data_IF_179858416184
#
_entry.id   IF_179858416184
#
_cell.length_a   1.000
_cell.length_b   1.000
_cell.length_c   1.000
_cell.angle_alpha   90.00
_cell.angle_beta   90.00
_cell.angle_gamma   90.00
#
_symmetry.space_group_name_H-M   'P 1'
#
loop_
_entity.id
_entity.type
_entity.pdbx_description
1 polymer ?
#
# COMPACT_ATOMS: atom_id res chain seq x y z
N UNK A 1 -9.49 -12.95 -45.34
CA UNK A 1 -9.45 -11.64 -44.38
C UNK A 1 -9.71 -12.01 -42.78
N UNK A 2 -8.98 -13.03 -42.63
CA UNK A 2 -9.39 -13.47 -41.11
C UNK A 2 -7.63 -13.85 -40.25
N UNK A 3 -6.37 -13.50 -41.04
CA UNK A 3 -5.03 -13.57 -40.65
C UNK A 3 -4.34 -13.01 -39.42
N UNK A 4 -4.88 -11.19 -39.26
CA UNK A 4 -4.48 -10.39 -38.92
C UNK A 4 -5.24 -9.83 -37.52
N UNK A 5 -5.62 -10.49 -36.77
CA UNK A 5 -6.40 -10.52 -35.41
C UNK A 5 -6.22 -11.82 -34.65
N UNK A 6 -5.18 -12.46 -35.17
CA UNK A 6 -4.69 -13.49 -34.37
C UNK A 6 -3.76 -13.00 -33.33
N UNK A 7 -3.01 -11.87 -34.42
CA UNK A 7 -1.42 -11.89 -33.68
C UNK A 7 -1.31 -10.73 -32.55
N UNK A 8 -2.45 -9.73 -32.19
CA UNK A 8 -2.67 -9.09 -31.36
C UNK A 8 -3.10 -9.90 -30.22
N UNK A 9 -3.77 -11.03 -30.40
CA UNK A 9 -4.47 -11.94 -29.24
C UNK A 9 -3.06 -12.31 -28.46
N UNK A 10 -2.33 -13.17 -29.18
CA UNK A 10 -1.10 -13.91 -29.09
C UNK A 10 -0.10 -13.06 -28.10
N UNK A 11 -0.15 -11.90 -28.05
CA UNK A 11 0.70 -10.94 -27.28
C UNK A 11 -0.13 -10.52 -25.84
N UNK A 12 -1.33 -10.74 -26.04
CA UNK A 12 -2.10 -10.43 -24.62
C UNK A 12 -2.32 -11.85 -24.10
N UNK A 13 -1.98 -13.34 -24.40
CA UNK A 13 -2.47 -14.10 -23.59
C UNK A 13 -1.02 -15.56 -23.96
N UNK A 14 0.00 -15.37 -24.28
CA UNK A 14 0.71 -16.46 -23.79
C UNK A 14 2.43 -15.54 -24.00
N UNK A 15 3.07 -15.71 -22.98
CA UNK A 15 4.10 -15.97 -22.58
C UNK A 15 5.35 -14.76 -21.89
N UNK A 16 4.97 -14.17 -21.14
CA UNK A 16 6.46 -13.66 -19.92
C UNK A 16 5.59 -12.84 -19.20
N UNK A 17 5.55 -13.44 -18.15
CA UNK A 17 4.75 -13.45 -16.77
C UNK A 17 5.17 -12.29 -16.41
N UNK A 18 3.80 -11.54 -15.62
CA UNK A 18 4.24 -10.42 -15.29
C UNK A 18 4.57 -10.05 -14.25
N UNK A 19 4.66 -11.80 -13.13
CA UNK A 19 5.15 -11.91 -11.65
C UNK A 19 6.41 -12.13 -12.01
N UNK A 20 7.57 -12.48 -12.92
CA UNK A 20 8.91 -11.96 -12.81
C UNK A 20 9.43 -11.15 -13.09
N UNK A 21 8.79 -9.50 -13.68
CA UNK A 21 8.97 -8.53 -13.86
C UNK A 21 8.83 -7.87 -12.30
N UNK A 22 7.54 -8.16 -11.42
CA UNK A 22 7.44 -7.46 -10.30
C UNK A 22 8.69 -8.11 -9.08
N UNK A 23 9.57 -9.40 -9.42
CA UNK A 23 10.23 -10.28 -8.95
C UNK A 23 11.84 -9.44 -8.86
N UNK A 24 11.96 -9.24 -10.20
CA UNK A 24 13.03 -8.51 -11.16
C UNK A 24 12.93 -7.17 -10.44
N UNK A 25 12.08 -6.34 -10.03
CA UNK A 25 11.78 -5.11 -9.69
C UNK A 25 11.98 -5.00 -8.05
N UNK A 26 11.59 -6.16 -7.46
CA UNK A 26 11.62 -5.73 -6.30
C UNK A 26 12.87 -6.41 -5.19
N UNK A 27 13.71 -6.97 -5.62
CA UNK A 27 15.14 -7.24 -5.73
C UNK A 27 16.17 -5.97 -5.52
N UNK A 28 15.28 -4.59 -6.25
CA UNK A 28 16.24 -3.66 -6.24
C UNK A 28 16.01 -2.01 -5.76
N UNK A 29 14.72 -2.74 -4.99
CA UNK A 29 14.00 -1.80 -3.72
C UNK A 29 14.97 -1.23 -2.67
N UNK A 30 15.79 -0.68 -2.76
CA UNK A 30 16.71 -0.41 -1.70
C UNK A 30 15.45 -0.22 -0.15
N UNK A 31 15.32 -0.64 0.28
CA UNK A 31 13.96 -0.27 1.50
C UNK A 31 14.87 0.32 2.48
N UNK A 32 15.60 1.51 1.69
CA UNK A 32 16.05 2.41 2.87
C UNK A 32 17.08 2.58 3.96
N UNK A 33 17.18 1.24 4.22
CA UNK A 33 18.15 0.76 5.56
C UNK A 33 19.44 0.73 4.83
N UNK A 34 20.00 1.82 5.24
CA UNK A 34 21.54 1.46 4.43
C UNK A 34 22.39 0.50 5.06
N UNK A 35 23.66 -0.59 4.29
CA UNK A 35 24.55 -1.33 4.62
C UNK A 35 24.79 -0.86 6.02
N UNK A 36 25.61 -1.38 7.59
CA UNK A 36 25.94 -1.33 8.79
C UNK A 36 27.28 0.18 8.15
N UNK A 37 26.59 1.23 8.87
CA UNK A 37 27.84 1.89 8.17
C UNK A 37 29.17 2.08 9.22
N UNK A 38 29.77 1.84 8.00
CA UNK A 38 31.37 1.64 8.63
C UNK A 38 32.07 2.73 9.86
N UNK A 39 33.05 2.58 10.57
CA UNK A 39 33.29 3.37 11.49
C UNK A 39 33.83 4.78 11.08
N UNK A 40 33.34 5.87 11.16
CA UNK A 40 33.45 7.19 10.68
C UNK A 40 35.16 7.38 10.89
N UNK A 41 35.52 7.37 9.74
CA UNK A 41 36.94 7.88 9.15
C UNK A 41 37.13 9.48 10.11
N UNK A 42 38.25 9.45 10.73
CA UNK A 42 38.23 10.78 11.50
C UNK A 42 38.97 11.83 10.70
N UNK A 43 38.65 12.76 10.36
CA UNK A 43 39.10 13.60 10.00
C UNK A 43 40.78 14.08 10.03
N UNK A 44 41.48 13.74 9.21
CA UNK A 44 42.52 13.97 9.27
C UNK A 44 43.06 15.70 9.18
N UNK A 45 41.38 16.25 8.54
CA UNK A 45 41.80 17.67 8.15
C UNK A 45 40.38 18.93 8.52
N UNK A 46 40.80 19.83 8.84
CA UNK A 46 39.36 20.44 9.22
C UNK A 46 38.01 20.46 8.01
N UNK A 47 37.10 20.17 8.49
CA UNK A 47 35.88 19.60 7.57
C UNK A 47 35.35 20.76 6.74
N UNK A 48 35.40 20.86 5.15
CA UNK A 48 34.47 21.65 5.11
C UNK A 48 33.47 22.34 5.32
N UNK A 49 32.19 23.45 5.25
CA UNK A 49 31.04 23.69 6.46
C UNK A 49 30.31 22.99 5.56
N UNK A 50 30.60 22.70 4.27
CA UNK A 50 29.57 22.26 3.43
C UNK A 50 29.32 20.22 3.51
N UNK A 51 30.18 19.94 4.34
CA UNK A 51 30.34 18.57 4.29
C UNK A 51 28.95 18.08 5.30
N UNK A 52 28.51 18.30 6.03
CA UNK A 52 27.15 18.24 6.35
C UNK A 52 25.81 18.32 5.71
N UNK A 53 25.89 19.34 4.02
CA UNK A 53 25.32 18.56 3.23
C UNK A 53 25.24 18.13 2.85
N UNK A 54 26.27 17.07 2.37
CA UNK A 54 26.44 15.67 1.22
C UNK A 54 26.42 14.73 2.71
N UNK A 55 25.50 13.42 2.18
CA UNK A 55 25.62 12.56 2.88
C UNK A 55 26.69 11.71 2.27
N UNK A 56 27.89 11.21 3.15
CA UNK A 56 28.74 10.65 2.70
C UNK A 56 28.46 8.87 3.47
N UNK A 57 28.14 8.26 2.71
CA UNK A 57 27.88 6.77 2.36
C UNK A 57 28.83 5.60 2.12
N UNK A 58 29.98 6.53 2.05
CA UNK A 58 30.99 5.47 1.76
C UNK A 58 31.17 5.25 0.42
N UNK A 59 30.37 5.74 -0.51
CA UNK A 59 30.02 5.21 -1.73
C UNK A 59 30.83 6.14 -2.91
N UNK A 60 31.43 6.02 -4.12
CA UNK A 60 32.33 7.38 -5.00
C UNK A 60 31.18 8.60 -5.14
N UNK A 61 30.07 7.85 -4.97
CA UNK A 61 29.06 8.99 -5.65
C UNK A 61 28.06 9.16 -4.65
N UNK A 62 28.94 10.48 -3.83
CA UNK A 62 27.91 10.57 -2.10
C UNK A 62 26.51 11.59 -2.82
N UNK A 63 25.43 11.25 -2.07
CA UNK A 63 24.50 11.77 -2.44
C UNK A 63 24.54 12.99 -1.40
N UNK A 64 23.33 13.76 -1.82
CA UNK A 64 23.17 15.04 -1.49
C UNK A 64 22.19 14.62 -0.04
N UNK A 65 22.06 15.51 0.77
CA UNK A 65 21.33 14.70 2.28
C UNK A 65 20.16 14.83 1.50
N UNK A 66 18.61 14.52 2.24
CA UNK A 66 17.16 14.27 1.71
C UNK A 66 16.55 15.21 1.84
N UNK A 67 17.13 16.59 2.03
CA UNK A 67 16.80 17.64 1.86
C UNK A 67 16.17 18.15 0.43
N UNK A 68 17.29 17.56 -0.15
CA UNK A 68 17.10 18.37 -1.70
C UNK A 68 16.50 16.86 -2.95
N UNK A 69 16.20 15.43 -2.73
CA UNK A 69 15.97 14.56 -2.97
C UNK A 69 14.51 14.43 -3.69
N UNK A 70 13.53 15.47 -3.43
CA UNK A 70 12.42 15.91 -3.91
C UNK A 70 11.68 17.28 -3.46
N UNK A 71 11.16 17.90 -4.69
CA UNK A 71 10.12 18.95 -3.86
C UNK A 71 9.20 18.25 -2.79
N UNK A 72 9.38 18.73 -1.50
CA UNK A 72 8.64 18.67 -0.45
C UNK A 72 6.96 18.73 -1.04
N UNK A 73 5.57 18.10 -1.30
CA UNK A 73 5.11 17.91 -1.71
C UNK A 73 4.20 19.35 -0.45
N UNK A 74 3.62 20.30 -0.82
CA UNK A 74 3.33 21.06 -0.03
C UNK A 74 2.21 20.81 1.00
N UNK A 75 2.22 22.01 2.29
CA UNK A 75 1.52 21.08 3.44
C UNK A 75 -0.08 20.76 2.91
N UNK A 76 -0.51 21.55 2.20
CA UNK A 76 -2.03 21.66 1.18
C UNK A 76 -2.29 20.42 0.48
N UNK A 77 -1.06 20.25 -0.25
CA UNK A 77 -0.93 19.60 -1.32
C UNK A 77 -1.24 18.19 -0.78
N UNK A 78 -0.37 17.82 0.15
CA UNK A 78 0.01 16.39 0.78
C UNK A 78 -1.78 15.87 1.94
N UNK A 79 -2.03 17.41 2.24
CA UNK A 79 -3.94 17.04 2.69
C UNK A 79 -4.79 16.90 1.68
N UNK A 80 -4.65 18.05 0.48
CA UNK A 80 -5.36 17.45 -0.85
C UNK A 80 -5.25 15.72 -1.19
N UNK A 81 -4.36 15.78 -1.17
CA UNK A 81 -4.00 14.11 -1.30
C UNK A 81 -4.41 12.71 -0.39
N UNK A 82 -4.13 12.79 1.01
CA UNK A 82 -5.03 12.49 2.06
C UNK A 82 -6.45 12.54 2.12
N UNK A 83 -7.06 13.36 2.02
CA UNK A 83 -8.09 13.96 1.68
C UNK A 83 -9.38 13.18 0.93
N UNK A 84 -8.15 13.50 -0.66
CA UNK A 84 -9.03 12.76 -1.86
C UNK A 84 -8.78 11.15 -1.49
N UNK A 85 -7.40 10.87 -1.06
CA UNK A 85 -7.59 9.60 -1.56
C UNK A 85 -8.83 8.63 -0.14
N UNK A 86 -8.68 8.87 0.95
CA UNK A 86 -9.57 8.63 2.08
C UNK A 86 -11.19 9.35 1.55
N UNK A 87 -11.31 10.03 1.26
CA UNK A 87 -12.61 10.76 0.29
C UNK A 87 -13.27 9.69 -1.06
N UNK A 88 -12.29 9.01 -1.53
CA UNK A 88 -12.28 8.36 -2.47
C UNK A 88 -13.05 6.58 -1.87
N UNK A 89 -12.33 6.18 -1.34
CA UNK A 89 -12.68 5.05 -0.32
C UNK A 89 -13.84 5.21 0.79
N UNK A 90 -14.10 6.24 0.98
CA UNK A 90 -15.46 6.48 1.76
C UNK A 90 -16.66 6.70 0.81
N UNK A 91 -16.78 7.13 -0.28
CA UNK A 91 -17.51 7.00 -1.44
C UNK A 91 -17.63 5.64 -2.22
N UNK A 92 -16.65 5.01 -2.51
CA UNK A 92 -16.72 3.36 -2.96
C UNK A 92 -17.29 2.42 -1.55
N UNK A 93 -17.17 2.57 -0.62
CA UNK A 93 -17.74 2.15 0.47
C UNK A 93 -19.06 2.40 0.73
N UNK A 94 -19.67 3.28 0.25
CA UNK A 94 -21.15 4.10 0.53
C UNK A 94 -21.94 3.83 -0.45
N UNK A 95 -21.15 3.90 -1.90
CA UNK A 95 -21.49 2.88 -3.20
C UNK A 95 -22.17 1.67 -2.94
N UNK A 96 -21.01 0.50 -2.28
CA UNK A 96 -21.21 -0.48 -2.10
C UNK A 96 -22.21 -1.03 -1.08
N UNK A 97 -22.75 -0.25 0.07
CA UNK A 97 -23.61 -0.05 0.84
C UNK A 97 -25.18 0.55 0.52
N UNK A 98 -25.15 1.20 -0.52
CA UNK A 98 -26.49 1.38 -0.93
C UNK A 98 -26.83 0.39 -2.35
N UNK A 99 -25.73 0.04 -2.84
CA UNK A 99 -26.24 -1.24 -3.87
C UNK A 99 -26.38 -2.74 -2.91
N UNK A 100 -26.23 -2.83 -1.94
CA UNK A 100 -26.56 -3.86 -0.98
C UNK A 100 -27.32 -3.59 -0.37
N UNK A 101 -28.71 -3.85 -1.18
CA UNK A 101 -30.37 -4.00 -0.74
C UNK A 101 -30.42 -5.31 -0.04
N UNK A 102 -31.37 -5.65 1.13
CA UNK A 102 -31.63 -6.39 1.36
C UNK A 102 -32.23 -7.67 1.12
N UNK A 103 -32.84 -6.89 -0.24
CA UNK A 103 -33.96 -7.66 -0.91
C UNK A 103 -33.10 -9.01 -1.94
N UNK A 104 -31.58 -8.09 -2.52
CA UNK A 104 -30.44 -9.04 -3.19
C UNK A 104 -30.27 -10.67 -2.39
N UNK A 105 -30.21 -10.95 -1.10
CA UNK A 105 -30.16 -11.82 -0.43
C UNK A 105 -31.17 -12.85 -0.73
N UNK A 106 -31.21 -14.04 -0.96
CA UNK A 106 -32.32 -15.15 -1.87
C UNK A 106 -32.48 -15.98 -0.61
N UNK A 107 -31.66 -15.61 0.53
CA UNK A 107 -32.11 -16.67 2.04
C UNK A 107 -32.71 -15.77 3.16
N UNK A 108 -33.26 -16.42 4.38
CA UNK A 108 -33.44 -16.38 5.19
C UNK A 108 -32.42 -15.77 6.09
N UNK A 109 -32.42 -15.07 7.33
CA UNK A 109 -31.48 -14.98 8.28
C UNK A 109 -31.48 -16.18 9.10
N UNK A 110 -30.53 -16.64 9.45
CA UNK A 110 -30.24 -18.13 10.34
C UNK A 110 -31.03 -17.90 11.68
N UNK A 111 -32.01 -18.41 12.21
CA UNK A 111 -32.85 -18.95 13.10
C UNK A 111 -32.59 -20.06 14.15
N UNK A 112 -31.93 -19.74 15.05
CA UNK A 112 -31.73 -21.12 16.20
C UNK A 112 -32.67 -21.38 17.01
N UNK A 113 -32.96 -22.41 17.77
CA UNK A 113 -34.05 -23.48 18.25
C UNK A 113 -33.65 -22.53 19.95
N UNK A 114 -34.43 -22.60 21.07
CA UNK A 114 -34.19 -22.03 22.03
C UNK A 114 -33.99 -20.57 22.19
N UNK A 115 -34.98 -20.15 21.90
CA UNK A 115 -35.08 -18.23 21.61
C UNK A 115 -33.50 -17.71 21.05
N UNK A 116 -33.06 -18.16 19.89
CA UNK A 116 -31.49 -18.09 19.19
C UNK A 116 -30.33 -18.24 20.09
N UNK A 117 -30.75 -19.41 20.83
CA UNK A 117 -29.49 -19.89 21.63
C UNK A 117 -28.86 -18.70 22.68
N UNK A 118 -29.98 -17.89 23.05
CA UNK A 118 -29.89 -17.01 24.33
C UNK A 118 -29.35 -17.16 25.66
N UNK A 119 -29.46 -18.39 26.17
CA UNK A 119 -28.73 -18.82 27.63
C UNK A 119 -27.81 -19.12 27.07
N UNK A 120 -27.45 -20.06 25.67
CA UNK A 120 -26.34 -20.79 25.75
C UNK A 120 -25.64 -19.64 25.07
N UNK A 121 -25.63 -18.25 24.49
CA UNK A 121 -24.46 -17.31 24.35
C UNK A 121 -24.55 -15.81 25.07
N UNK A 122 -24.95 -16.82 26.56
CA UNK A 122 -24.43 -15.59 27.53
C UNK A 122 -25.69 -14.59 28.49
N UNK A 123 -26.67 -15.03 27.80
CA UNK A 123 -27.79 -14.20 28.18
C UNK A 123 -29.06 -14.50 29.15
N UNK A 124 -29.42 -13.50 30.35
CA UNK A 124 -29.97 -13.53 31.55
C UNK A 124 -30.88 -14.72 31.16
N UNK A 125 -30.86 -15.83 32.03
CA UNK A 125 -32.08 -17.18 32.02
C UNK A 125 -33.33 -16.13 32.71
N UNK A 126 -33.16 -16.02 33.38
CA UNK A 126 -34.80 -14.94 34.22
C UNK A 126 -35.41 -13.83 33.51
N UNK A 127 -35.18 -13.46 32.15
CA UNK A 127 -35.21 -12.03 31.39
C UNK A 127 -35.50 -13.25 30.11
N UNK A 128 -37.32 -13.28 29.95
CA UNK A 128 -37.51 -13.32 29.37
C UNK A 128 -38.15 -12.08 28.43
N UNK A 129 -37.94 -12.07 26.71
CA UNK A 129 -38.58 -10.80 26.14
C UNK A 129 -39.97 -11.15 26.05
#
# INVERSE_FOLDING_TARGET
MAGRLSQAAAHIMGGRGVVARSVASSLRARSGMGLPIGKHIVPDKPLPVNDELVWDNGTPFPEPCIDRIADTVGKYEALAWLCGGLGFFASLGLLAVWNDKASSIPFTPKVYPYDNLRVELGGDPQVSK
#
